data_IF_416223088258
#
_entry.id   IF_416223088258
#
_cell.length_a   1.000
_cell.length_b   1.000
_cell.length_c   1.000
_cell.angle_alpha   90.00
_cell.angle_beta   90.00
_cell.angle_gamma   90.00
#
_symmetry.space_group_name_H-M   'P 1'
#
loop_
_entity.id
_entity.type
_entity.pdbx_description
1 polymer ?
#
# COMPACT_ATOMS: atom_id res chain seq x y z
N UNK A 1 17.26 -18.00 5.09
CA UNK A 1 15.76 -17.39 5.06
C UNK A 1 14.46 -17.78 5.46
N UNK A 2 13.67 -18.11 6.45
CA UNK A 2 12.47 -19.06 6.22
C UNK A 2 11.02 -18.68 4.74
N UNK A 3 10.30 -19.55 4.32
CA UNK A 3 9.55 -19.03 3.29
C UNK A 3 8.34 -17.42 3.69
N UNK A 4 8.48 -17.72 5.11
CA UNK A 4 6.98 -16.67 5.81
C UNK A 4 7.86 -15.64 5.25
N UNK A 5 8.85 -15.50 5.70
CA UNK A 5 9.72 -13.68 5.83
C UNK A 5 9.66 -13.78 4.38
N UNK A 6 10.23 -14.78 3.58
CA UNK A 6 10.55 -14.20 1.83
C UNK A 6 9.24 -13.79 1.53
N UNK A 7 7.93 -14.50 1.80
CA UNK A 7 6.66 -13.86 1.17
C UNK A 7 6.55 -12.88 1.67
N UNK A 8 6.46 -12.13 3.02
CA UNK A 8 6.94 -10.96 3.78
C UNK A 8 7.84 -9.67 3.00
N UNK A 9 8.76 -10.04 2.54
CA UNK A 9 10.02 -8.96 1.63
C UNK A 9 9.25 -9.03 0.46
N UNK A 10 8.63 -9.95 -0.55
CA UNK A 10 7.66 -9.60 -1.53
C UNK A 10 6.83 -8.75 -1.50
N UNK A 11 5.83 -9.19 -0.19
CA UNK A 11 4.34 -7.95 -0.27
C UNK A 11 4.69 -7.14 -0.10
N UNK A 12 6.22 -6.35 0.81
CA UNK A 12 6.68 -5.04 1.04
C UNK A 12 7.10 -4.71 -0.26
N UNK A 13 7.85 -5.57 -1.05
CA UNK A 13 8.32 -4.85 -2.08
C UNK A 13 7.47 -4.31 -2.63
N UNK A 14 6.46 -4.45 -3.40
CA UNK A 14 5.05 -4.69 -3.96
C UNK A 14 4.20 -3.24 -3.03
N UNK A 15 4.35 -3.46 -1.97
CA UNK A 15 4.06 -2.02 -1.07
C UNK A 15 4.97 -0.72 -1.26
N UNK A 16 5.91 -0.93 -1.44
CA UNK A 16 6.68 0.39 -1.31
C UNK A 16 6.98 0.89 -2.73
N UNK A 17 6.16 -0.16 -3.83
CA UNK A 17 6.47 0.49 -5.60
C UNK A 17 5.15 0.89 -5.55
N UNK A 18 3.79 0.55 -4.88
CA UNK A 18 2.54 1.04 -4.65
C UNK A 18 2.54 2.67 -4.13
N UNK A 19 2.94 2.68 -3.06
CA UNK A 19 3.41 3.50 -2.33
C UNK A 19 4.21 4.88 -3.11
N UNK A 20 5.11 4.66 -4.04
CA UNK A 20 5.92 5.29 -4.55
C UNK A 20 5.14 5.72 -5.63
N UNK A 21 4.25 4.98 -6.21
CA UNK A 21 3.35 5.32 -7.23
C UNK A 21 2.27 6.38 -7.45
N UNK A 22 1.56 5.91 -5.81
CA UNK A 22 0.97 7.03 -5.13
C UNK A 22 1.05 8.26 -5.43
N UNK A 23 2.07 7.94 -5.06
CA UNK A 23 2.95 9.79 -4.10
C UNK A 23 3.47 10.42 -5.57
N UNK A 24 3.84 9.78 -6.62
CA UNK A 24 4.31 10.52 -8.41
C UNK A 24 3.00 11.01 -8.59
N UNK A 25 1.73 9.91 -8.58
CA UNK A 25 0.81 10.30 -9.56
C UNK A 25 0.07 11.44 -8.64
N UNK A 26 0.17 12.01 -7.21
CA UNK A 26 -0.54 13.05 -6.67
C UNK A 26 0.34 14.16 -6.97
N UNK A 27 1.91 13.91 -7.01
CA UNK A 27 2.54 15.00 -7.14
C UNK A 27 2.65 15.78 -8.86
N UNK A 28 2.00 14.58 -10.03
CA UNK A 28 1.78 14.81 -10.79
C UNK A 28 0.35 15.66 -11.16
N UNK A 29 -0.28 15.47 -10.42
CA UNK A 29 -1.86 16.17 -10.29
C UNK A 29 -1.55 17.47 -10.00
N UNK A 30 -0.65 17.60 -8.71
CA UNK A 30 -0.97 18.90 -8.03
C UNK A 30 0.39 19.63 -9.02
N UNK A 31 0.55 19.44 -10.27
CA UNK A 31 1.22 20.27 -11.33
C UNK A 31 0.37 21.77 -11.91
N UNK A 32 1.03 22.78 -11.71
CA UNK A 32 0.60 24.24 -11.67
C UNK A 32 -0.16 24.43 -12.92
N UNK A 33 0.69 23.50 -14.31
CA UNK A 33 0.55 23.71 -15.65
C UNK A 33 -0.51 22.42 -16.08
N UNK A 34 -1.61 21.98 -15.57
CA UNK A 34 -2.34 20.79 -16.35
C UNK A 34 -3.26 21.64 -16.28
N UNK A 35 -4.02 21.37 -17.49
CA UNK A 35 -5.06 22.06 -17.71
C UNK A 35 -6.66 20.74 -17.98
N UNK A 36 -7.48 21.33 -17.77
CA UNK A 36 -8.51 20.88 -17.13
C UNK A 36 -8.93 19.34 -16.99
N UNK A 37 -8.86 18.98 -18.33
CA UNK A 37 -9.19 17.71 -18.73
C UNK A 37 -7.97 16.58 -18.39
N UNK A 38 -6.82 17.11 -18.27
CA UNK A 38 -5.21 16.60 -17.77
C UNK A 38 -5.79 16.59 -16.24
N UNK A 39 -6.65 16.97 -15.98
CA UNK A 39 -6.34 16.95 -14.01
C UNK A 39 -7.63 16.25 -14.33
N UNK A 40 -8.44 16.06 -15.07
CA UNK A 40 -9.90 15.09 -14.52
C UNK A 40 -8.78 13.80 -14.67
N UNK A 41 -8.37 13.32 -16.07
CA UNK A 41 -7.55 11.84 -16.06
C UNK A 41 -6.16 11.85 -14.48
N UNK A 42 -5.86 12.85 -14.44
CA UNK A 42 -4.75 12.52 -13.50
C UNK A 42 -5.74 11.99 -12.19
N UNK A 43 -6.25 12.69 -11.68
CA UNK A 43 -7.61 12.36 -10.82
C UNK A 43 -8.19 10.79 -10.79
N UNK A 44 -8.63 10.62 -11.63
CA UNK A 44 -8.99 8.84 -12.30
C UNK A 44 -7.57 8.31 -11.41
N UNK A 45 -6.90 8.72 -12.29
CA UNK A 45 -5.11 7.42 -12.41
C UNK A 45 -5.24 7.83 -10.34
N UNK A 46 -4.98 8.64 -10.00
CA UNK A 46 -4.37 8.82 -8.53
C UNK A 46 -5.74 8.15 -7.95
N UNK A 47 -6.91 7.87 -7.84
CA UNK A 47 -8.11 7.28 -7.28
C UNK A 47 -7.65 6.04 -7.40
N UNK A 48 -7.52 5.36 -9.02
CA UNK A 48 -7.29 3.98 -8.91
C UNK A 48 -5.48 3.68 -8.20
N UNK A 49 -4.83 4.26 -8.47
CA UNK A 49 -3.68 3.82 -7.95
C UNK A 49 -3.83 4.03 -6.52
N UNK A 50 -4.63 5.00 -5.72
CA UNK A 50 -5.02 4.82 -4.16
C UNK A 50 -5.85 3.38 -4.16
N UNK A 51 -6.68 2.87 -4.54
CA UNK A 51 -7.58 1.57 -4.53
C UNK A 51 -6.90 0.26 -4.60
N UNK A 52 -5.75 0.36 -5.42
CA UNK A 52 -4.85 -0.87 -5.49
C UNK A 52 -4.25 -0.66 -4.24
N UNK A 53 -3.50 0.31 -3.93
CA UNK A 53 -2.69 0.56 -2.69
C UNK A 53 -3.30 0.03 -1.51
N UNK A 54 -4.37 0.40 -1.16
CA UNK A 54 -5.55 -0.02 -0.29
C UNK A 54 -5.86 -1.47 0.09
N UNK A 55 -6.30 -1.90 -1.76
CA UNK A 55 -6.50 -3.36 -1.58
C UNK A 55 -5.53 -4.36 -1.21
N UNK A 56 -3.70 -3.90 -1.84
CA UNK A 56 -2.58 -4.47 -1.35
C UNK A 56 -2.69 -4.49 0.05
N UNK A 57 -2.54 -3.20 1.05
CA UNK A 57 -2.79 -3.42 2.38
C UNK A 57 -3.92 -4.47 2.87
N UNK A 58 -4.80 -4.22 2.45
CA UNK A 58 -5.76 -5.01 2.71
C UNK A 58 -5.67 -6.36 2.86
N UNK A 59 -5.11 -7.22 1.80
CA UNK A 59 -4.55 -8.62 1.49
C UNK A 59 -3.74 -8.84 2.66
N UNK A 60 -2.88 -7.86 2.75
CA UNK A 60 -1.67 -7.87 4.00
C UNK A 60 -2.36 -8.15 4.55
N UNK A 61 -2.97 -7.54 6.20
CA UNK A 61 -3.49 -7.52 7.05
C UNK A 61 -4.90 -8.43 7.26
N UNK A 62 -5.34 -9.17 6.09
CA UNK A 62 -6.43 -10.56 6.14
C UNK A 62 -5.53 -12.03 6.36
N UNK A 63 -4.49 -11.88 5.86
CA UNK A 63 -3.19 -12.20 5.83
C UNK A 63 -2.72 -12.76 7.29
N UNK A 64 -2.62 -11.23 8.04
CA UNK A 64 -2.24 -11.76 9.45
C UNK A 64 -3.44 -12.18 10.56
N UNK A 65 -4.68 -11.34 9.89
CA UNK A 65 -6.07 -11.77 10.83
C UNK A 65 -6.05 -12.99 10.14
N UNK A 66 -5.91 -13.89 9.60
CA UNK A 66 -5.88 -15.45 9.22
C UNK A 66 -5.00 -16.04 9.41
N UNK A 67 -4.00 -16.16 9.95
CA UNK A 67 -2.55 -16.23 11.16
C UNK A 67 -1.84 -17.03 10.16
N UNK A 68 -1.68 -16.52 8.70
CA UNK A 68 -0.69 -17.19 7.62
C UNK A 68 0.94 -16.66 8.10
N UNK A 69 0.65 -15.44 8.44
CA UNK A 69 1.76 -14.55 9.23
C UNK A 69 1.41 -13.96 10.25
N UNK A 70 2.55 -13.75 11.41
CA UNK A 70 2.05 -12.77 12.80
C UNK A 70 2.11 -11.32 12.66
N UNK A 71 2.04 -10.56 13.11
CA UNK A 71 2.17 -9.35 13.26
C UNK A 71 3.90 -9.29 13.34
N UNK A 72 4.49 -9.80 14.26
CA UNK A 72 5.87 -9.15 14.74
C UNK A 72 6.76 -10.32 13.30
N UNK A 73 6.86 -11.03 12.94
CA UNK A 73 7.18 -11.19 11.56
C UNK A 73 6.67 -9.87 10.68
N UNK A 74 5.76 -9.47 10.54
CA UNK A 74 6.02 -8.54 9.44
C UNK A 74 6.48 -6.85 9.83
N UNK A 75 6.17 -6.95 11.33
CA UNK A 75 7.20 -6.07 11.93
C UNK A 75 8.82 -6.15 12.14
N UNK A 76 9.23 -6.82 11.98
CA UNK A 76 11.22 -7.59 11.61
C UNK A 76 11.01 -7.38 10.56
N UNK A 77 10.24 -7.45 9.61
CA UNK A 77 10.71 -7.15 7.80
C UNK A 77 10.83 -6.02 7.76
N UNK A 78 9.56 -5.06 8.03
CA UNK A 78 9.17 -4.07 7.93
C UNK A 78 8.57 -3.32 8.81
N UNK A 79 8.95 -2.06 9.88
CA UNK A 79 8.04 -1.85 11.09
C UNK A 79 6.99 -0.82 10.27
N UNK A 80 7.19 0.03 9.12
CA UNK A 80 5.94 0.90 8.49
C UNK A 80 5.02 0.31 8.00
N UNK A 81 5.54 -0.44 7.56
CA UNK A 81 4.54 -2.13 6.41
C UNK A 81 3.12 -2.23 7.57
N UNK A 82 3.64 -2.73 8.65
CA UNK A 82 3.28 -2.83 10.41
C UNK A 82 2.32 -2.29 10.43
N UNK A 83 2.57 -0.84 11.02
CA UNK A 83 2.02 0.50 11.36
C UNK A 83 0.56 0.52 10.43
N UNK A 84 1.01 0.59 8.67
CA UNK A 84 -0.26 0.60 7.79
C UNK A 84 -0.73 -0.88 7.90
N UNK A 85 -0.66 -1.65 7.67
CA UNK A 85 -1.77 -3.00 8.00
C UNK A 85 -2.86 -2.51 9.52
N UNK A 86 -1.86 -1.89 10.08
CA UNK A 86 -2.79 -1.69 11.94
C UNK A 86 -3.74 -1.12 11.46
N UNK A 87 -3.66 0.16 10.94
CA UNK A 87 -4.55 0.97 10.83
C UNK A 87 -5.63 0.70 9.88
N UNK A 88 -5.42 -0.18 8.79
CA UNK A 88 -6.42 -1.01 7.88
C UNK A 88 -7.05 -1.94 8.88
N UNK A 89 -6.69 -2.55 9.76
CA UNK A 89 -7.41 -3.12 10.81
C UNK A 89 -7.78 -2.77 11.68
N UNK A 90 -7.85 -1.64 12.61
CA UNK A 90 -8.55 -0.89 13.40
C UNK A 90 -9.53 0.28 12.71
N UNK A 91 -9.50 0.46 11.68
CA UNK A 91 -10.67 1.23 10.84
C UNK A 91 -11.92 -0.38 10.49
N UNK A 92 -11.44 -1.48 10.84
CA UNK A 92 -12.47 -2.28 10.78
C UNK A 92 -13.27 -2.90 11.73
N UNK A 93 -12.80 -2.69 13.12
CA UNK A 93 -13.22 -2.82 14.39
C UNK A 93 -14.65 -1.93 14.63
#
# INVERSE_FOLDING_TARGET
MDPKTNIIIQLREIWLKLKKDKVEITKKLESPNLSDDKKEDFRQVAEGAKKVYDAHLNNIAMNVKNNFYTWKEVEKVDPDLASEIEKVLQEKE
#
